data_IF_021168203001
#
_entry.id   IF_021168203001
#
_cell.length_a   1.000
_cell.length_b   1.000
_cell.length_c   1.000
_cell.angle_alpha   90.00
_cell.angle_beta   90.00
_cell.angle_gamma   90.00
#
_symmetry.space_group_name_H-M   'P 1'
#
loop_
_entity.id
_entity.type
_entity.pdbx_description
1 polymer ?
#
# COMPACT_ATOMS: atom_id res chain seq x y z
N UNK A 1 20.35 29.91 -37.09
CA UNK A 1 19.67 29.40 -36.33
C UNK A 1 19.34 29.06 -34.67
N UNK A 2 18.56 29.68 -34.20
CA UNK A 2 18.60 29.53 -32.83
C UNK A 2 17.41 28.10 -32.59
N UNK A 3 18.32 27.51 -32.74
CA UNK A 3 17.75 25.85 -31.60
C UNK A 3 17.13 26.14 -31.00
N UNK A 4 15.63 26.11 -30.68
CA UNK A 4 14.92 26.72 -29.87
C UNK A 4 14.98 24.82 -29.21
N UNK A 5 15.28 24.56 -28.24
CA UNK A 5 15.67 23.42 -27.51
C UNK A 5 13.84 23.60 -27.05
N UNK A 6 13.00 22.35 -27.48
CA UNK A 6 11.67 22.42 -26.98
C UNK A 6 11.98 21.82 -25.31
N UNK A 7 11.06 22.73 -23.99
CA UNK A 7 11.69 21.13 -22.68
C UNK A 7 11.10 20.34 -22.67
N UNK A 8 11.23 19.74 -22.68
CA UNK A 8 11.32 18.09 -22.73
C UNK A 8 10.18 18.01 -21.60
N UNK A 9 8.62 17.93 -21.34
CA UNK A 9 7.96 18.02 -20.71
C UNK A 9 7.60 17.14 -19.62
N UNK A 10 7.97 17.90 -18.29
CA UNK A 10 8.16 17.05 -17.11
C UNK A 10 7.30 16.11 -16.94
N UNK A 11 7.44 15.06 -16.85
CA UNK A 11 6.06 13.60 -16.35
C UNK A 11 5.31 14.44 -15.71
N UNK A 12 4.21 14.18 -15.61
CA UNK A 12 2.53 14.80 -15.24
C UNK A 12 2.73 14.75 -13.79
N UNK A 13 3.46 13.59 -13.50
CA UNK A 13 3.47 13.34 -11.57
C UNK A 13 4.61 13.98 -11.38
N UNK A 14 5.51 14.62 -11.60
CA UNK A 14 6.32 15.38 -11.15
C UNK A 14 5.95 16.62 -10.66
N UNK A 15 5.00 17.12 -11.54
CA UNK A 15 3.98 18.61 -11.01
C UNK A 15 3.39 18.40 -9.77
N UNK A 16 3.14 17.36 -9.14
CA UNK A 16 2.82 17.18 -8.19
C UNK A 16 3.34 17.32 -6.80
N UNK A 17 5.16 17.87 -6.97
CA UNK A 17 6.04 18.02 -6.17
C UNK A 17 5.85 19.61 -6.27
N UNK A 18 4.94 20.27 -6.78
CA UNK A 18 4.69 21.35 -7.23
C UNK A 18 3.67 22.19 -5.93
N UNK A 19 2.87 21.01 -5.32
CA UNK A 19 1.69 21.29 -4.56
C UNK A 19 2.16 21.66 -3.09
N UNK A 20 1.37 22.61 -2.51
CA UNK A 20 1.64 22.57 -1.14
C UNK A 20 2.34 21.53 -0.07
N UNK A 21 3.51 21.42 0.05
CA UNK A 21 4.27 20.62 1.32
C UNK A 21 4.48 19.20 0.59
N UNK A 22 4.34 18.94 -0.51
CA UNK A 22 4.10 17.31 -0.98
C UNK A 22 6.05 17.15 -1.25
N UNK A 23 6.58 18.09 -1.83
CA UNK A 23 7.84 17.83 -1.89
C UNK A 23 8.68 17.80 -0.57
N UNK A 24 8.49 18.60 0.78
CA UNK A 24 9.13 18.45 1.70
C UNK A 24 9.03 16.86 2.58
N UNK A 25 7.39 16.70 2.55
CA UNK A 25 7.07 15.24 2.43
C UNK A 25 8.19 14.44 1.90
N UNK A 26 7.95 14.37 0.65
CA UNK A 26 8.30 13.46 -0.22
C UNK A 26 10.16 13.28 0.31
N UNK A 27 10.85 14.50 0.41
CA UNK A 27 11.74 14.77 0.77
C UNK A 27 12.44 13.81 2.13
N UNK A 28 11.43 14.05 3.20
CA UNK A 28 11.68 13.28 4.60
C UNK A 28 11.01 11.94 4.62
N UNK A 29 10.25 11.81 4.08
CA UNK A 29 9.86 10.13 3.44
C UNK A 29 11.71 9.37 3.15
N UNK A 30 11.75 9.83 2.36
CA UNK A 30 13.27 9.27 1.59
C UNK A 30 14.43 9.27 2.47
N UNK A 31 14.39 10.41 3.58
CA UNK A 31 15.47 10.54 4.82
C UNK A 31 14.78 9.45 5.56
N UNK A 32 13.84 9.38 6.27
CA UNK A 32 13.53 7.97 6.97
C UNK A 32 13.58 6.84 6.27
N UNK A 33 13.47 6.50 5.28
CA UNK A 33 13.53 5.07 5.09
C UNK A 33 15.01 4.95 4.50
N UNK A 34 15.93 5.85 4.36
CA UNK A 34 17.61 6.38 4.10
C UNK A 34 17.73 6.10 5.14
N UNK A 35 17.26 6.62 6.54
CA UNK A 35 17.86 6.14 8.35
C UNK A 35 17.61 4.42 8.54
N UNK A 36 16.84 4.32 8.51
CA UNK A 36 16.41 3.04 8.31
C UNK A 36 17.13 2.00 7.59
N UNK A 37 17.49 1.58 6.69
CA UNK A 37 18.54 1.06 5.70
C UNK A 37 19.28 0.96 6.25
N UNK A 38 20.28 1.99 7.21
CA UNK A 38 21.42 2.27 7.91
C UNK A 38 21.39 1.69 8.78
N UNK A 39 19.97 1.24 9.64
CA UNK A 39 19.96 0.73 11.18
C UNK A 39 20.98 -0.50 11.01
N UNK A 40 21.22 -0.81 12.41
CA UNK A 40 22.18 -1.75 12.82
C UNK A 40 21.69 -3.08 12.81
N UNK A 41 20.21 -2.94 13.07
CA UNK A 41 19.94 -4.57 13.36
C UNK A 41 19.41 -4.65 12.06
N UNK A 42 19.80 -4.56 10.80
CA UNK A 42 19.53 -4.61 9.28
C UNK A 42 20.89 -5.00 8.89
N UNK A 43 22.04 -5.02 9.35
CA UNK A 43 23.55 -4.94 9.16
C UNK A 43 23.56 -6.69 8.74
N UNK A 44 22.92 -7.65 9.72
CA UNK A 44 23.21 -9.52 9.91
C UNK A 44 21.52 -10.03 10.23
N UNK A 45 20.30 -9.45 10.16
CA UNK A 45 18.95 -9.62 10.93
C UNK A 45 18.12 -9.06 9.79
N UNK A 46 18.32 -8.75 8.38
CA UNK A 46 17.62 -8.17 7.28
C UNK A 46 16.59 -9.01 7.06
N UNK A 47 16.47 -10.03 7.42
CA UNK A 47 15.64 -11.24 6.52
C UNK A 47 14.69 -11.74 7.72
N UNK A 48 14.81 -11.28 9.22
CA UNK A 48 14.18 -11.32 10.19
C UNK A 48 13.17 -10.05 10.42
N UNK A 49 13.85 -9.12 9.92
CA UNK A 49 13.31 -7.98 10.37
C UNK A 49 12.17 -7.44 9.35
N UNK A 50 13.24 -8.01 7.92
CA UNK A 50 11.61 -7.87 7.02
C UNK A 50 10.84 -9.46 7.34
N UNK A 51 11.05 -10.05 8.23
CA UNK A 51 9.95 -10.91 8.05
C UNK A 51 8.82 -10.38 9.11
N UNK A 52 9.42 -10.13 10.73
CA UNK A 52 8.36 -9.44 11.68
C UNK A 52 7.62 -8.16 10.49
N UNK A 53 8.18 -7.09 9.87
CA UNK A 53 7.85 -6.38 9.06
C UNK A 53 6.58 -7.00 8.26
N UNK A 54 6.46 -8.02 7.88
CA UNK A 54 5.55 -8.24 6.99
C UNK A 54 4.46 -8.84 8.02
N UNK A 55 4.72 -9.48 9.27
CA UNK A 55 3.65 -9.74 10.07
C UNK A 55 2.98 -8.35 10.73
N UNK A 56 3.96 -7.36 10.62
CA UNK A 56 3.27 -6.28 11.71
C UNK A 56 2.26 -5.53 10.04
N UNK A 57 2.96 -5.61 9.03
CA UNK A 57 2.20 -5.11 7.57
C UNK A 57 0.90 -5.83 7.40
N UNK A 58 1.00 -7.45 7.87
CA UNK A 58 -0.48 -7.61 7.67
C UNK A 58 -1.12 -7.13 7.95
N UNK A 59 -0.96 -7.39 9.83
CA UNK A 59 -1.78 -6.96 11.07
C UNK A 59 -2.39 -5.33 11.25
N UNK A 60 -1.56 -4.58 10.41
CA UNK A 60 -1.59 -3.46 10.61
C UNK A 60 -2.75 -2.89 9.60
N UNK A 61 -2.81 -4.03 8.40
CA UNK A 61 -3.41 -3.61 7.08
C UNK A 61 -5.36 -4.52 7.28
N UNK A 62 -4.92 -5.48 8.10
CA UNK A 62 -6.16 -5.92 8.56
C UNK A 62 -7.11 -5.19 9.78
N UNK A 63 -6.94 -4.10 10.85
CA UNK A 63 -7.43 -3.66 11.34
C UNK A 63 -7.25 -2.57 10.74
N UNK A 64 -7.22 -2.11 9.42
CA UNK A 64 -7.47 -0.98 8.88
C UNK A 64 -8.63 -0.98 7.98
N UNK A 65 -9.22 -2.39 7.99
CA UNK A 65 -10.35 -3.02 7.61
C UNK A 65 -11.12 -3.09 8.66
N UNK A 66 -11.30 -2.73 9.89
CA UNK A 66 -12.03 -3.04 11.02
C UNK A 66 -11.44 -4.27 11.23
N UNK A 67 -10.79 -5.29 11.15
CA UNK A 67 -10.54 -6.72 11.44
C UNK A 67 -9.29 -6.66 12.59
N UNK A 68 -9.65 -6.59 13.97
CA UNK A 68 -8.74 -6.32 14.86
C UNK A 68 -8.40 -7.65 15.64
N UNK A 69 -7.62 -8.28 15.49
CA UNK A 69 -6.85 -9.54 16.19
C UNK A 69 -5.57 -9.15 17.00
N UNK A 70 -4.62 -9.78 17.60
CA UNK A 70 -3.46 -10.07 18.29
C UNK A 70 -2.15 -9.70 17.35
N UNK A 71 -1.75 -8.56 17.02
CA UNK A 71 -0.14 -9.16 15.97
C UNK A 71 0.40 -10.50 16.60
N UNK A 72 0.23 -10.45 17.62
CA UNK A 72 0.60 -12.53 17.84
C UNK A 72 0.13 -13.54 17.19
N UNK A 73 -1.58 -13.06 16.88
CA UNK A 73 -2.40 -14.79 16.22
C UNK A 73 -2.22 -14.20 14.88
N UNK A 74 -1.45 -12.69 14.23
CA UNK A 74 -0.99 -13.18 12.79
C UNK A 74 -0.02 -13.75 12.77
N UNK A 75 1.17 -13.24 13.48
CA UNK A 75 2.84 -14.08 13.76
C UNK A 75 2.40 -15.60 13.76
N UNK A 76 1.98 -15.94 14.59
CA UNK A 76 1.50 -17.17 14.70
C UNK A 76 0.32 -18.09 13.23
N UNK A 77 -0.22 -17.54 12.85
CA UNK A 77 -0.67 -17.90 11.45
C UNK A 77 0.60 -17.82 10.20
N UNK A 78 1.21 -16.99 9.98
CA UNK A 78 1.81 -16.86 8.97
C UNK A 78 3.23 -17.82 9.53
N UNK A 79 3.64 -18.13 10.38
CA UNK A 79 4.71 -19.06 10.90
C UNK A 79 3.95 -20.21 11.05
N UNK A 80 2.91 -20.59 10.55
CA UNK A 80 2.41 -22.02 10.74
C UNK A 80 2.45 -22.73 11.95
N UNK A 81 2.23 -21.77 12.93
CA UNK A 81 2.24 -22.02 14.30
C UNK A 81 0.83 -22.56 14.52
N UNK A 82 -0.28 -21.80 14.19
CA UNK A 82 -1.55 -21.69 14.19
C UNK A 82 -2.35 -22.46 13.02
N UNK A 83 -3.11 -23.47 12.75
CA UNK A 83 -4.18 -23.84 11.66
C UNK A 83 -5.01 -23.18 11.54
N UNK A 84 -5.71 -22.94 10.09
CA UNK A 84 -6.47 -22.03 9.78
C UNK A 84 -7.73 -23.17 9.84
N UNK A 85 -9.26 -22.57 10.60
CA UNK A 85 -10.06 -23.05 10.81
C UNK A 85 -10.91 -23.60 9.21
N UNK A 86 -11.93 -24.41 8.98
CA UNK A 86 -12.56 -24.70 7.48
C UNK A 86 -13.47 -23.36 7.27
N UNK A 87 -13.59 -22.83 8.67
CA UNK A 87 -15.32 -21.79 8.79
C UNK A 87 -14.60 -20.77 9.26
N UNK A 88 -13.97 -19.56 8.85
CA UNK A 88 -13.36 -18.40 9.34
C UNK A 88 -15.14 -17.43 9.59
N UNK A 89 -14.50 -17.23 10.94
CA UNK A 89 -15.48 -15.98 10.87
C UNK A 89 -15.06 -14.27 10.14
N UNK A 90 -16.13 -13.82 10.08
CA UNK A 90 -15.42 -12.22 9.52
C UNK A 90 -14.16 -11.75 9.45
N UNK A 91 -13.88 -11.81 10.70
CA UNK A 91 -12.38 -10.75 11.49
C UNK A 91 -11.24 -12.02 10.42
N UNK A 92 -11.17 -13.26 11.31
CA UNK A 92 -10.85 -14.14 10.40
C UNK A 92 -10.07 -14.04 8.94
N UNK A 93 -11.60 -13.79 8.26
CA UNK A 93 -11.30 -13.90 6.76
C UNK A 93 -10.34 -12.69 6.32
N UNK A 94 -10.79 -11.75 7.00
CA UNK A 94 -10.54 -10.14 6.22
C UNK A 94 -8.50 -10.20 6.95
N UNK A 95 -8.66 -11.00 7.79
CA UNK A 95 -7.33 -11.25 8.10
C UNK A 95 -6.32 -12.70 7.45
N UNK A 96 -6.92 -13.33 7.25
CA UNK A 96 -6.43 -14.08 5.89
C UNK A 96 -5.99 -13.65 4.74
N UNK A 97 -6.89 -12.66 3.90
CA UNK A 97 -6.94 -11.86 3.21
C UNK A 97 -5.73 -11.04 3.15
N UNK A 98 -5.51 -10.15 4.18
CA UNK A 98 -4.12 -9.45 4.23
C UNK A 98 -2.76 -9.66 4.72
N UNK A 99 -2.86 -11.18 5.11
CA UNK A 99 -2.01 -12.04 5.06
C UNK A 99 -1.63 -12.38 4.18
N UNK A 100 -2.19 -12.83 3.24
CA UNK A 100 -1.86 -13.43 1.91
C UNK A 100 -1.44 -12.44 0.66
N UNK A 101 -2.22 -11.33 0.85
CA UNK A 101 -1.83 -9.97 -0.36
C UNK A 101 -0.69 -9.60 0.47
N UNK A 102 0.17 -9.75 1.65
CA UNK A 102 0.87 -9.37 2.44
C UNK A 102 2.07 -10.01 2.10
N UNK A 103 2.22 -11.41 1.77
CA UNK A 103 3.11 -12.24 1.33
C UNK A 103 3.52 -12.61 -0.13
N UNK A 104 2.04 -12.31 -1.06
CA UNK A 104 1.88 -12.09 -2.22
C UNK A 104 2.89 -10.77 -2.56
N UNK A 105 2.71 -9.87 -1.86
CA UNK A 105 3.26 -8.19 -2.86
C UNK A 105 4.80 -8.54 -2.71
N UNK A 106 5.35 -9.38 -1.68
CA UNK A 106 6.76 -9.62 -1.91
C UNK A 106 7.46 -9.89 -2.93
N UNK A 107 6.08 -10.80 -3.52
CA UNK A 107 6.73 -11.67 -5.27
C UNK A 107 6.90 -10.86 -6.13
N UNK A 108 6.08 -9.43 -6.15
CA UNK A 108 5.57 -9.36 -7.27
C UNK A 108 5.97 -7.63 -7.49
N UNK A 109 8.00 -7.81 -7.20
CA UNK A 109 8.57 -6.25 -7.44
C UNK A 109 8.56 -5.94 -8.69
N UNK A 110 9.35 -7.21 -9.31
CA UNK A 110 9.45 -6.88 -10.60
C UNK A 110 8.34 -6.89 -11.92
N UNK A 111 7.36 -6.99 -11.22
CA UNK A 111 6.08 -7.14 -12.16
C UNK A 111 5.47 -5.52 -12.35
N UNK A 112 5.93 -4.82 -10.72
CA UNK A 112 4.71 -3.34 -10.93
C UNK A 112 4.49 -2.86 -11.72
N UNK A 113 6.03 -2.48 -12.46
CA UNK A 113 6.30 -1.58 -13.65
C UNK A 113 5.69 -2.66 -15.01
N UNK A 114 5.91 -3.81 -15.10
CA UNK A 114 6.37 -4.66 -16.56
C UNK A 114 4.50 -4.91 -16.69
N UNK A 115 3.53 -5.35 -15.65
CA UNK A 115 2.37 -6.14 -15.56
C UNK A 115 1.72 -5.63 -14.32
N UNK A 116 1.32 -4.69 -14.63
CA UNK A 116 0.64 -3.65 -13.30
C UNK A 116 -0.82 -4.43 -13.54
N UNK A 117 -1.32 -5.25 -14.50
CA UNK A 117 -2.82 -5.63 -14.49
C UNK A 117 -2.89 -7.16 -14.02
N UNK A 118 -1.94 -7.65 -14.11
CA UNK A 118 -1.48 -8.80 -13.79
C UNK A 118 -0.64 -9.10 -11.90
N UNK A 119 -0.16 -7.85 -11.48
CA UNK A 119 -0.27 -7.27 -9.92
C UNK A 119 -1.38 -7.34 -9.35
N UNK A 120 -2.79 -6.64 -9.92
CA UNK A 120 -3.40 -6.14 -9.13
C UNK A 120 -4.33 -7.79 -9.10
N UNK A 121 -4.35 -8.00 -10.35
CA UNK A 121 -5.34 -9.48 -10.35
C UNK A 121 -4.56 -10.35 -9.07
N UNK A 122 -3.61 -10.74 -9.26
CA UNK A 122 -2.83 -11.41 -8.04
C UNK A 122 -3.00 -11.15 -6.55
N UNK A 123 -2.98 -9.87 -6.40
CA UNK A 123 -3.44 -9.30 -5.51
C UNK A 123 -4.32 -9.63 -5.01
N UNK A 124 -5.33 -8.86 -5.78
CA UNK A 124 -6.45 -9.53 -5.79
C UNK A 124 -7.67 -11.26 -5.08
N UNK A 125 -6.85 -11.93 -6.22
CA UNK A 125 -7.36 -12.98 -5.93
C UNK A 125 -6.63 -13.46 -4.48
N UNK A 126 -5.40 -13.00 -4.19
CA UNK A 126 -4.44 -13.52 -2.55
C UNK A 126 -5.64 -13.03 -0.85
N UNK A 127 -6.12 -11.58 -1.49
CA UNK A 127 -6.77 -10.50 -0.75
C UNK A 127 -7.68 -11.10 -0.38
N UNK A 128 -8.97 -11.46 -1.50
CA UNK A 128 -10.43 -11.76 -1.43
C UNK A 128 -10.38 -13.42 -1.55
N UNK A 129 -9.89 -14.07 -1.45
CA UNK A 129 -10.19 -15.47 -1.44
C UNK A 129 -10.87 -15.37 -0.20
N UNK A 130 -12.08 -16.52 -0.48
CA UNK A 130 -12.93 -16.70 0.71
C UNK A 130 -13.62 -15.65 1.35
N UNK A 131 -13.17 -14.42 0.79
CA UNK A 131 -14.13 -13.21 0.74
C UNK A 131 -15.73 -12.84 -0.01
N UNK A 132 -15.25 -13.73 -1.06
CA UNK A 132 -16.11 -13.26 -2.27
C UNK A 132 -16.48 -14.76 -3.01
N UNK A 133 -17.29 -14.71 -4.11
CA UNK A 133 -17.11 -15.74 -4.88
C UNK A 133 -16.00 -16.08 -5.94
N UNK A 134 -15.63 -17.24 -5.97
CA UNK A 134 -14.05 -17.90 -6.71
C UNK A 134 -14.22 -16.80 -7.96
N UNK A 135 -15.69 -16.83 -8.98
CA UNK A 135 -15.57 -15.88 -10.43
C UNK A 135 -15.71 -15.10 -10.39
N UNK A 136 -15.21 -14.07 -9.19
CA UNK A 136 -15.06 -12.51 -8.58
C UNK A 136 -14.02 -12.40 -8.48
N UNK A 137 -12.96 -13.61 -8.45
CA UNK A 137 -11.48 -13.40 -8.16
C UNK A 137 -10.33 -12.67 -9.18
N UNK A 138 -9.91 -11.33 -9.11
CA UNK A 138 -9.00 -11.42 -9.74
C UNK A 138 -9.21 -10.44 -10.94
N UNK A 139 -10.49 -10.22 -10.98
CA UNK A 139 -11.25 -9.00 -12.12
C UNK A 139 -11.41 -8.38 -12.04
N UNK A 140 -11.82 -7.38 -12.50
CA UNK A 140 -12.20 -5.75 -12.12
C UNK A 140 -14.00 -6.32 -11.80
N UNK A 141 -14.68 -5.58 -10.94
CA UNK A 141 -16.54 -5.94 -11.14
C UNK A 141 -16.51 -5.00 -12.18
N UNK A 142 -18.21 -6.21 -12.17
CA UNK A 142 -18.83 -5.74 -13.62
C UNK A 142 -19.91 -4.65 -12.91
N UNK A 143 -20.89 -4.29 -14.31
CA UNK A 143 -22.05 -3.24 -14.32
C UNK A 143 -22.70 -4.28 -13.28
N UNK A 144 -23.70 -3.73 -12.50
CA UNK A 144 -24.44 -3.92 -11.31
C UNK A 144 -24.09 -4.75 -10.09
N UNK A 145 -22.75 -5.15 -10.29
CA UNK A 145 -21.98 -5.87 -9.17
C UNK A 145 -21.85 -4.28 -7.66
N UNK A 146 -22.02 -5.15 -6.51
CA UNK A 146 -21.92 -4.06 -5.55
C UNK A 146 -21.05 -3.79 -4.71
N UNK A 147 -20.22 -3.20 -4.40
CA UNK A 147 -19.00 -2.77 -3.10
C UNK A 147 -19.47 -2.40 -2.37
N UNK A 148 -19.43 -2.91 -0.77
CA UNK A 148 -19.82 -2.06 0.23
C UNK A 148 -18.65 -2.22 0.98
N UNK A 149 -17.48 -1.11 0.30
CA UNK A 149 -16.76 -0.89 1.34
C UNK A 149 -16.43 0.55 0.25
N UNK A 150 -15.61 1.40 1.32
CA UNK A 150 -15.13 2.97 0.87
C UNK A 150 -16.77 3.83 0.75
N UNK A 151 -17.75 3.13 0.86
CA UNK A 151 -18.92 4.02 0.78
C UNK A 151 -19.10 5.64 1.27
N UNK A 152 -18.57 6.30 1.99
CA UNK A 152 -17.84 7.41 2.66
C UNK A 152 -16.87 8.06 1.64
N UNK A 153 -16.40 7.57 0.40
CA UNK A 153 -15.82 8.46 -0.29
C UNK A 153 -16.01 9.32 -1.31
N UNK A 154 -17.61 8.49 -1.85
CA UNK A 154 -18.52 8.93 -2.38
C UNK A 154 -19.23 7.86 -3.42
N UNK A 155 -20.22 8.36 -4.64
CA UNK A 155 -20.35 7.04 -5.24
C UNK A 155 -19.55 5.97 -6.24
N UNK A 156 -20.21 5.32 -6.57
CA UNK A 156 -19.29 4.65 -7.00
C UNK A 156 -19.07 4.47 -8.60
N UNK A 157 -17.96 4.78 -9.13
CA UNK A 157 -17.71 4.99 -10.38
C UNK A 157 -18.45 4.12 -11.54
N UNK A 158 -18.63 4.76 -13.34
CA UNK A 158 -19.21 3.62 -14.09
C UNK A 158 -17.94 2.36 -14.17
N UNK A 159 -18.35 1.21 -14.70
CA UNK A 159 -17.32 0.38 -15.35
C UNK A 159 -15.90 1.25 -16.28
N UNK A 160 -17.10 1.43 -17.23
CA UNK A 160 -16.11 2.41 -18.53
C UNK A 160 -14.86 3.07 -17.63
N UNK A 161 -15.63 3.86 -16.54
CA UNK A 161 -14.30 5.04 -15.71
C UNK A 161 -13.31 4.00 -15.08
N UNK A 162 -13.39 2.99 -14.68
CA UNK A 162 -12.54 1.75 -14.29
C UNK A 162 -12.02 1.61 -14.84
N UNK A 163 -12.05 0.59 -16.36
CA UNK A 163 -11.60 0.46 -17.13
C UNK A 163 -10.61 1.34 -17.34
N UNK A 164 -11.02 2.38 -18.08
CA UNK A 164 -9.92 3.51 -18.71
C UNK A 164 -9.09 4.03 -17.54
N UNK A 165 -9.07 4.14 -16.19
CA UNK A 165 -8.08 4.53 -14.89
C UNK A 165 -7.24 3.37 -14.80
N UNK A 166 -8.09 2.31 -14.72
CA UNK A 166 -7.16 1.10 -14.48
C UNK A 166 -5.73 1.44 -15.51
N UNK A 167 -6.26 1.48 -16.93
CA UNK A 167 -5.26 1.31 -17.97
C UNK A 167 -4.24 2.83 -17.99
N UNK A 168 -4.69 4.01 -17.24
CA UNK A 168 -3.83 4.69 -16.71
C UNK A 168 -2.98 4.34 -15.61
N UNK A 169 -3.53 3.48 -14.53
CA UNK A 169 -2.70 2.98 -13.53
C UNK A 169 -1.20 2.46 -13.83
N UNK A 170 -0.96 1.58 -15.49
CA UNK A 170 0.20 1.09 -15.79
C UNK A 170 0.89 2.53 -16.00
N UNK A 171 0.48 3.23 -16.66
CA UNK A 171 1.21 4.75 -16.89
C UNK A 171 2.48 5.54 -15.98
N UNK A 172 0.98 5.66 -14.67
CA UNK A 172 1.81 5.81 -12.93
C UNK A 172 2.72 4.79 -12.47
N UNK A 173 2.02 3.39 -12.81
CA UNK A 173 3.88 2.69 -11.78
C UNK A 173 4.42 2.62 -12.68
N UNK A 174 4.62 2.65 -14.08
CA UNK A 174 5.73 2.77 -15.04
C UNK A 174 6.58 4.36 -15.30
N UNK A 175 6.18 5.11 -14.18
CA UNK A 175 6.95 6.33 -14.35
C UNK A 175 8.01 6.56 -13.79
N UNK A 176 9.28 7.38 -14.97
CA UNK A 176 10.34 7.26 -14.43
C UNK A 176 10.83 7.41 -13.41
N UNK A 177 12.13 7.00 -12.87
CA UNK A 177 12.81 7.57 -11.98
C UNK A 177 13.11 8.19 -11.04
N UNK A 178 12.96 9.67 -11.98
CA UNK A 178 13.05 11.34 -11.65
C UNK A 178 11.85 11.27 -10.48
N UNK A 179 10.56 11.00 -10.90
CA UNK A 179 9.75 10.81 -10.14
C UNK A 179 9.89 9.92 -8.56
N UNK A 180 9.85 10.57 -7.35
CA UNK A 180 9.96 10.29 -6.36
C UNK A 180 8.80 8.69 -5.79
N UNK A 181 9.28 7.78 -5.87
CA UNK A 181 8.78 6.22 -5.00
C UNK A 181 7.06 6.71 -4.23
N UNK A 182 7.73 7.45 -3.09
CA UNK A 182 6.81 7.66 -2.61
C UNK A 182 5.33 8.78 -3.04
N UNK A 183 5.25 9.28 -4.45
CA UNK A 183 4.45 9.99 -5.58
C UNK A 183 3.47 8.98 -5.58
N UNK A 184 4.40 7.97 -6.69
CA UNK A 184 3.97 6.75 -7.23
C UNK A 184 3.02 5.87 -6.77
N UNK A 185 3.67 5.85 -5.25
CA UNK A 185 2.95 4.94 -4.57
C UNK A 185 1.99 5.83 -4.00
N UNK A 186 1.61 6.70 -3.63
CA UNK A 186 0.10 7.59 -3.60
C UNK A 186 -0.70 7.19 -4.32
N UNK A 187 -0.60 7.93 -5.54
CA UNK A 187 -1.49 7.64 -6.50
C UNK A 187 -1.66 6.32 -6.82
N UNK A 188 -0.83 5.44 -6.81
CA UNK A 188 -1.27 4.52 -7.26
C UNK A 188 -2.54 3.76 -6.07
N UNK A 189 -2.08 4.12 -5.22
CA UNK A 189 -3.08 3.62 -3.95
C UNK A 189 -4.65 4.04 -3.56
N UNK A 190 -4.71 5.77 -3.93
CA UNK A 190 -5.85 6.56 -4.06
C UNK A 190 -6.19 5.68 -5.22
N UNK A 191 -5.66 5.91 -6.53
CA UNK A 191 -6.64 5.28 -7.50
C UNK A 191 -7.34 4.18 -7.09
N UNK A 192 -6.64 2.76 -6.80
CA UNK A 192 -7.48 1.54 -6.64
C UNK A 192 -8.40 1.81 -5.67
N UNK A 193 -8.04 2.62 -4.33
CA UNK A 193 -9.15 2.89 -2.85
C UNK A 193 -10.73 4.04 -4.16
N UNK A 194 -10.47 4.65 -4.69
CA UNK A 194 -11.28 5.75 -5.46
C UNK A 194 -11.73 4.91 -6.37
N UNK A 195 -11.24 4.22 -7.16
CA UNK A 195 -12.33 3.15 -8.15
C UNK A 195 -13.02 1.94 -7.59
N UNK A 196 -12.45 1.66 -7.08
CA UNK A 196 -12.91 0.15 -5.97
C UNK A 196 -13.22 -0.59 -7.41
N UNK A 197 -12.01 -1.32 -7.84
CA UNK A 197 -11.94 -1.78 -9.50
C UNK A 197 -12.59 -3.41 -8.92
N UNK A 198 -12.66 -4.06 -7.29
CA UNK A 198 -12.97 -5.28 -6.88
C UNK A 198 -14.21 -4.86 -6.21
N UNK A 199 -15.10 -6.45 -6.19
CA UNK A 199 -15.98 -6.27 -5.19
C UNK A 199 -15.69 -6.38 -3.75
N UNK A 200 -14.90 -6.52 -3.12
CA UNK A 200 -14.63 -6.68 -1.80
C UNK A 200 -12.45 -6.52 -1.88
N UNK A 201 -12.07 -6.44 -0.78
CA UNK A 201 -10.58 -6.24 -0.82
C UNK A 201 -10.14 -5.02 -1.14
N UNK A 202 -10.38 -4.04 -1.74
CA UNK A 202 -9.70 -2.53 -2.11
C UNK A 202 -8.79 -2.22 -1.49
N UNK A 203 -8.95 -2.28 -0.16
CA UNK A 203 -8.31 -1.27 0.71
C UNK A 203 -6.67 -2.09 0.74
N UNK A 204 -7.14 -3.93 1.05
CA UNK A 204 -6.07 -4.40 1.09
C UNK A 204 -5.13 -4.31 -0.09
N UNK A 205 -5.74 -4.61 -1.09
CA UNK A 205 -4.90 -4.85 -2.60
C UNK A 205 -3.89 -3.36 -2.84
N UNK A 206 -4.72 -2.25 -2.53
CA UNK A 206 -4.12 -0.60 -2.55
C UNK A 206 -2.29 -0.59 -1.71
N UNK A 207 -2.83 -1.59 -0.13
CA UNK A 207 -1.70 -0.92 0.93
C UNK A 207 -0.36 -2.24 0.42
N UNK A 208 -1.22 -3.54 -0.10
CA UNK A 208 0.04 -4.10 -0.90
C UNK A 208 0.84 -3.51 -2.07
N UNK A 209 -0.25 -3.02 -2.89
CA UNK A 209 0.34 -2.70 -4.42
C UNK A 209 1.19 -1.38 -3.80
N UNK A 210 1.04 -0.58 -2.56
CA UNK A 210 1.52 0.62 -2.14
C UNK A 210 3.66 -0.12 -1.75
N UNK A 211 3.30 -0.86 -0.87
CA UNK A 211 4.24 -1.77 -0.21
C UNK A 211 5.20 -2.17 -1.52
N UNK A 212 4.49 -2.59 -2.11
CA UNK A 212 5.12 -3.21 -4.14
C UNK A 212 5.49 -2.35 -4.36
N UNK A 213 5.07 -1.16 -4.36
CA UNK A 213 5.94 -0.11 -5.23
C UNK A 213 6.88 1.28 -4.78
N UNK A 214 6.96 0.83 -3.53
CA UNK A 214 8.09 1.04 -2.35
C UNK A 214 9.55 0.53 -2.55
N UNK A 215 8.52 -0.71 -2.38
CA UNK A 215 10.09 -1.72 -2.49
C UNK A 215 11.14 -1.38 -4.09
N UNK A 216 10.02 -1.73 -4.84
CA UNK A 216 10.58 -1.97 -6.63
C UNK A 216 10.79 -0.97 -7.02
N UNK A 217 10.86 0.53 -6.32
CA UNK A 217 11.02 1.35 -6.43
C UNK A 217 12.61 2.36 -5.73
N UNK A 218 12.93 0.98 -4.75
CA UNK A 218 14.25 0.97 -4.36
C UNK A 218 13.83 2.34 -2.88
N UNK A 219 12.44 2.89 -2.70
CA UNK A 219 12.88 3.54 -1.19
C UNK A 219 12.83 2.96 0.06
N UNK A 220 12.40 1.46 0.27
CA UNK A 220 12.91 0.47 0.79
C UNK A 220 13.16 -0.50 0.27
N UNK A 221 14.24 -0.92 -0.56
CA UNK A 221 14.82 -2.45 -0.85
C UNK A 221 14.68 -3.53 0.32
N UNK A 222 14.59 -3.19 1.64
CA UNK A 222 14.82 -4.61 2.19
C UNK A 222 13.73 -4.80 2.92
N UNK A 223 12.58 -3.99 2.54
CA UNK A 223 11.05 -4.34 2.64
C UNK A 223 10.77 -4.34 4.49
N UNK A 224 11.48 -3.37 4.84
CA UNK A 224 11.17 -3.71 6.49
C UNK A 224 10.80 -1.86 6.91
N UNK A 225 10.35 -1.06 6.17
CA UNK A 225 9.30 0.24 6.33
C UNK A 225 8.01 -0.73 6.77
N UNK A 226 6.86 -0.21 7.12
CA UNK A 226 5.89 -0.66 7.27
C UNK A 226 4.76 0.34 7.77
N UNK A 227 4.09 0.56 5.88
CA UNK A 227 3.69 1.96 5.65
C UNK A 227 2.18 1.33 6.16
N UNK A 228 1.67 0.26 5.91
CA UNK A 228 0.34 0.23 6.59
C UNK A 228 0.50 0.51 8.14
N UNK A 229 1.41 0.02 9.36
CA UNK A 229 1.23 0.82 10.39
C UNK A 229 1.57 2.21 9.92
N UNK A 230 2.09 3.28 9.46
CA UNK A 230 1.68 4.64 9.12
C UNK A 230 0.80 4.92 8.77
N UNK A 231 -0.39 4.08 7.97
CA UNK A 231 -1.63 4.74 7.96
C UNK A 231 -2.64 4.38 9.12
N UNK A 232 -2.44 3.89 10.32
CA UNK A 232 -3.21 3.24 11.23
C UNK A 232 -3.57 4.28 12.60
N UNK A 233 -2.49 5.53 12.88
CA UNK A 233 -3.10 6.68 13.40
C UNK A 233 -3.68 7.57 13.61
N UNK A 234 -4.52 7.55 14.83
CA UNK A 234 -6.25 8.08 14.70
C UNK A 234 -7.08 7.54 14.04
N UNK A 235 -7.14 5.87 14.32
CA UNK A 235 -7.81 4.35 14.15
C UNK A 235 -7.83 4.65 12.60
N UNK A 236 -7.24 4.94 11.62
CA UNK A 236 -7.51 5.25 10.26
C UNK A 236 -8.05 6.64 9.51
N UNK A 237 -8.93 7.02 10.44
CA UNK A 237 -9.60 8.41 10.40
C UNK A 237 -9.09 9.72 8.87
N UNK A 238 -7.77 9.85 9.74
CA UNK A 238 -6.46 10.78 8.49
C UNK A 238 -6.55 10.03 7.32
N UNK A 239 -6.40 8.70 7.64
CA UNK A 239 -6.19 7.96 6.26
C UNK A 239 -7.69 8.21 5.50
N UNK A 240 -8.65 7.83 5.87
CA UNK A 240 -9.67 7.99 5.18
C UNK A 240 -10.25 9.22 5.01
N UNK A 241 -9.77 10.36 5.45
CA UNK A 241 -10.63 11.95 5.11
C UNK A 241 -9.48 12.52 4.45
N UNK A 242 -8.02 11.86 4.65
CA UNK A 242 -7.58 12.53 3.28
C UNK A 242 -7.61 11.32 1.83
N UNK A 243 -7.84 10.23 1.69
CA UNK A 243 -8.77 9.46 0.28
C UNK A 243 -9.84 10.01 0.05
N UNK A 244 -10.99 10.88 0.64
CA UNK A 244 -11.75 11.39 0.60
C UNK A 244 -11.90 12.34 0.05
N UNK A 245 -10.61 13.54 0.08
CA UNK A 245 -10.33 14.70 -0.15
C UNK A 245 -9.76 14.52 -1.88
N UNK A 246 -8.90 13.24 -1.76
CA UNK A 246 -8.34 12.91 -3.15
C UNK A 246 -9.52 12.92 -4.15
N UNK A 247 -10.20 12.12 -3.73
CA UNK A 247 -11.60 11.58 -4.59
C UNK A 247 -12.56 13.04 -4.87
N UNK A 248 -12.36 13.96 -4.18
CA UNK A 248 -12.19 15.12 -4.93
C UNK A 248 -11.98 15.58 -6.24
N UNK A 249 -10.55 15.34 -6.06
CA UNK A 249 -10.14 15.51 -7.61
C UNK A 249 -9.60 16.97 -7.54
N UNK A 250 -9.38 18.03 -6.71
CA UNK A 250 -8.86 19.19 -6.14
C UNK A 250 -7.53 19.01 -6.04
N UNK A 251 -6.56 20.09 -6.29
CA UNK A 251 -5.05 20.07 -6.14
C UNK A 251 -4.79 20.36 -4.39
N UNK A 252 -5.62 20.94 -3.46
CA UNK A 252 -5.69 20.30 -2.47
C UNK A 252 -5.51 19.31 -1.36
N UNK A 253 -6.64 18.24 -2.51
CA UNK A 253 -7.48 16.98 -1.60
C UNK A 253 -5.89 16.10 -2.69
N UNK A 254 -5.33 15.98 -3.49
CA UNK A 254 -4.47 15.72 -3.53
C UNK A 254 -3.47 15.49 -3.29
N UNK A 255 -2.67 16.78 -2.97
CA UNK A 255 -1.39 17.39 -1.95
C UNK A 255 -2.03 16.68 -0.34
N UNK A 256 -3.21 17.21 0.29
CA UNK A 256 -2.98 16.28 1.32
C UNK A 256 -3.45 14.86 1.49
N UNK A 257 -3.74 14.13 0.16
CA UNK A 257 -3.40 12.78 0.25
C UNK A 257 -1.68 12.16 -0.08
N UNK A 258 -1.07 13.18 -0.62
CA UNK A 258 0.13 12.62 -1.05
C UNK A 258 0.56 12.88 0.17
N UNK A 259 0.83 13.97 1.04
CA UNK A 259 1.28 14.48 2.16
C UNK A 259 1.14 13.34 3.65
N UNK A 260 -0.47 12.50 3.38
CA UNK A 260 -0.48 11.84 4.13
C UNK A 260 0.76 11.03 3.49
N UNK A 261 0.30 10.19 2.74
CA UNK A 261 1.22 9.21 1.80
C UNK A 261 2.48 8.83 2.30
N UNK A 262 3.17 10.33 2.34
CA UNK A 262 4.69 10.61 3.12
C UNK A 262 4.44 10.85 4.45
N UNK A 263 4.04 11.18 5.60
CA UNK A 263 3.92 10.95 6.83
C UNK A 263 3.84 9.52 6.96
N UNK A 264 2.59 8.71 6.52
CA UNK A 264 2.42 7.51 6.85
C UNK A 264 3.85 6.46 6.01
N UNK A 265 4.83 6.81 5.52
CA UNK A 265 5.85 6.27 5.37
C UNK A 265 7.07 6.69 6.15
N UNK A 266 7.25 7.86 6.50
CA UNK A 266 7.50 8.43 8.28
C UNK A 266 7.74 7.43 8.99
N UNK A 267 6.09 7.21 9.70
CA UNK A 267 5.67 6.84 10.66
C UNK A 267 6.43 5.11 10.41
N UNK A 268 6.15 4.54 8.95
CA UNK A 268 6.01 3.24 8.63
C UNK A 268 8.00 2.13 8.90
N UNK A 269 8.22 3.64 8.46
CA UNK A 269 10.01 3.64 8.37
C UNK A 269 10.26 3.21 10.15
N UNK A 270 9.44 4.32 11.17
CA UNK A 270 10.17 4.68 12.59
C UNK A 270 9.23 3.24 12.81
N UNK A 271 8.80 2.45 12.44
CA UNK A 271 7.93 1.12 12.58
C UNK A 271 9.47 0.26 13.03
N UNK A 272 9.15 0.38 11.34
CA UNK A 272 10.68 -0.37 10.89
C UNK A 272 11.71 -0.71 11.37
N UNK A 273 12.06 0.69 12.18
CA UNK A 273 13.45 0.73 12.93
C UNK A 273 13.14 -0.08 15.05
N UNK A 274 11.52 -0.02 15.11
CA UNK A 274 11.11 -0.75 16.35
C UNK A 274 11.44 -2.27 16.02
N UNK A 275 10.87 -2.36 15.22
CA UNK A 275 10.84 -4.09 14.02
C UNK A 275 12.78 -4.45 14.52
N UNK A 276 13.23 -3.41 14.24
CA UNK A 276 15.29 -4.13 13.96
C UNK A 276 15.41 -4.23 15.64
N UNK A 277 14.96 -2.79 16.19
CA UNK A 277 15.66 -3.37 17.10
C UNK A 277 15.66 -4.25 18.33
N UNK A 278 13.99 -4.92 17.89
CA UNK A 278 13.42 -5.75 19.03
C UNK A 278 14.28 -6.96 18.53
N UNK A 279 14.32 -7.18 17.31
CA UNK A 279 15.00 -8.54 16.70
C UNK A 279 16.53 -8.26 16.87
N UNK A 280 16.45 -7.39 16.46
CA UNK A 280 18.56 -7.36 17.08
C UNK A 280 18.60 -7.74 18.59
N UNK A 281 17.88 -7.42 20.06
CA UNK A 281 17.61 -7.78 20.94
C UNK A 281 17.36 -9.00 21.02
N UNK A 282 16.73 -10.04 20.24
CA UNK A 282 16.09 -11.13 20.76
C UNK A 282 15.01 -10.97 20.90
N UNK A 283 14.64 -10.47 20.36
CA UNK A 283 12.79 -10.21 20.97
C UNK A 283 11.92 -9.81 19.96
N UNK A 284 10.60 -10.42 20.14
CA UNK A 284 9.79 -9.95 19.39
C UNK A 284 9.14 -8.46 19.97
N UNK A 285 8.79 -7.68 18.51
CA UNK A 285 8.59 -6.64 18.51
C UNK A 285 7.08 -6.65 19.12
N UNK A 286 6.73 -5.39 20.11
CA UNK A 286 5.19 -4.99 20.57
C UNK A 286 4.73 -4.36 19.42
N UNK A 287 3.62 -4.09 19.27
CA UNK A 287 2.78 -2.85 19.25
C UNK A 287 2.34 -1.88 20.14
N UNK A 288 2.42 -0.81 19.72
CA UNK A 288 2.49 0.57 20.88
C UNK A 288 0.93 1.13 20.31
#
# INVERSE_FOLDING_TARGET
>A
MISLSVPSSSHPLSGLLDLPGVRAGADAARDACTQLRWHEGLRRRSAECATEARVHGAWASASLEGAELPVSWVREAMVGVRDWGDDPDPVEAVVRGAIRATEEAAHLESLVASSPSQVLARLHTAAAQGLVDDDALGRPRREGEQVPEFTEIGPLPPVEVVHARLAGLRDVLAAPSMVPAVVVAAVAHAEIVTLRPFVRGNGLVARAVQRAVVRSRGLDPMGVAIVEAGHRPGGGMEYLGALTAYAGGTPDGVALWVRHVCDAVVGGARAGERVADAVRAGRLPQVD
#
